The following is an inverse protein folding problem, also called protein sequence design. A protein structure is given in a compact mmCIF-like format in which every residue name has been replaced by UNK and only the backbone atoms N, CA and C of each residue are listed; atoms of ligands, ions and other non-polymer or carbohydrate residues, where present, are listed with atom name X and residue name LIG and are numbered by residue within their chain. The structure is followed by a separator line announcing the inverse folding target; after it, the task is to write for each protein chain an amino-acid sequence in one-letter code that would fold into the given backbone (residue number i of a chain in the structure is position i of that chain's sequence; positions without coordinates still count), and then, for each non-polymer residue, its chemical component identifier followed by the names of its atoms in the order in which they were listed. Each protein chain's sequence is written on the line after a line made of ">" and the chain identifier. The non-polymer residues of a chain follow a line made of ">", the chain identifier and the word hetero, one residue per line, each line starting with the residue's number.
data_IF_136935958711
#
_entry.id   IF_136935958711
#
_cell.length_a   1.000
_cell.length_b   1.000
_cell.length_c   1.000
_cell.angle_alpha   90.00
_cell.angle_beta   90.00
_cell.angle_gamma   90.00
#
_symmetry.space_group_name_H-M   'P 1'
#
loop_
_entity.id
_entity.type
_entity.pdbx_description
1 polymer ?
#
# COMPACT_ATOMS: atom_id res chain seq x y z
N UNK A 1 -28.02 -17.85 -5.32
CA UNK A 1 -26.81 -16.87 -4.93
C UNK A 1 -25.60 -17.14 -5.50
N UNK A 2 -24.82 -16.44 -6.17
CA UNK A 2 -23.67 -16.55 -6.66
C UNK A 2 -22.83 -16.83 -5.91
N UNK A 3 -21.51 -17.42 -6.21
CA UNK A 3 -20.62 -18.01 -5.26
C UNK A 3 -19.62 -16.51 -5.15
N UNK A 4 -19.55 -15.96 -4.12
CA UNK A 4 -19.19 -14.80 -4.04
C UNK A 4 -17.41 -15.00 -3.82
N UNK A 5 -16.73 -14.02 -4.56
CA UNK A 5 -15.27 -14.11 -4.92
C UNK A 5 -14.26 -14.06 -2.93
N UNK A 6 -14.07 -15.46 -2.96
CA UNK A 6 -12.96 -15.42 -1.57
C UNK A 6 -11.35 -15.07 -1.81
N UNK A 7 -11.08 -14.37 -0.63
CA UNK A 7 -9.61 -13.75 -0.80
C UNK A 7 -8.89 -14.56 0.09
N UNK A 8 -7.43 -14.43 -0.14
CA UNK A 8 -6.78 -15.24 1.28
C UNK A 8 -6.44 -13.85 2.07
N UNK A 9 -6.88 -13.62 3.53
CA UNK A 9 -6.74 -12.69 4.37
C UNK A 9 -5.75 -12.86 5.54
N UNK A 10 -4.93 -12.30 5.78
CA UNK A 10 -3.69 -12.21 7.28
C UNK A 10 -4.58 -11.49 8.27
N UNK A 11 -5.07 -10.23 7.73
CA UNK A 11 -5.89 -9.93 8.86
C UNK A 11 -6.46 -8.65 8.21
N UNK A 12 -7.51 -7.97 9.01
CA UNK A 12 -8.55 -7.42 9.04
C UNK A 12 -8.23 -6.17 9.99
N UNK A 13 -7.74 -4.84 10.34
CA UNK A 13 -8.25 -4.03 11.26
C UNK A 13 -8.71 -2.82 10.90
N UNK A 14 -8.81 -2.10 12.30
CA UNK A 14 -9.32 -0.22 12.21
C UNK A 14 -8.13 0.18 13.01
N UNK A 15 -7.06 1.11 12.31
CA UNK A 15 -6.20 1.98 12.97
C UNK A 15 -5.93 3.12 12.31
N UNK A 16 -5.00 4.26 12.44
CA UNK A 16 -4.31 5.11 11.57
C UNK A 16 -3.56 4.39 10.83
N UNK A 17 -3.30 5.19 9.32
CA UNK A 17 -3.15 4.81 8.53
C UNK A 17 -0.91 5.64 8.72
N UNK A 18 -0.58 5.06 8.76
CA UNK A 18 1.29 4.67 9.26
C UNK A 18 2.41 5.80 8.60
N UNK A 19 2.11 6.05 7.13
CA UNK A 19 2.27 6.44 6.61
C UNK A 19 2.25 6.98 4.73
N UNK A 20 2.73 7.87 4.38
CA UNK A 20 2.50 8.20 2.56
C UNK A 20 1.68 9.67 3.42
N UNK A 21 1.40 9.76 2.31
CA UNK A 21 0.42 11.40 2.34
C UNK A 21 -0.70 11.06 2.91
N UNK A 22 -1.49 10.00 3.31
CA UNK A 22 -2.38 10.02 4.59
C UNK A 22 -2.31 9.53 6.26
N UNK A 23 -1.10 9.36 6.35
CA UNK A 23 -0.11 9.52 7.88
C UNK A 23 -1.04 10.30 8.81
N UNK A 24 -1.55 9.59 9.64
CA UNK A 24 -2.06 10.07 10.89
C UNK A 24 -3.88 9.85 10.61
N UNK A 25 -4.30 9.84 9.80
CA UNK A 25 -5.62 9.30 9.46
C UNK A 25 -6.23 8.30 9.65
N UNK A 26 -7.58 8.09 10.25
CA UNK A 26 -8.33 6.93 10.55
C UNK A 26 -8.38 6.08 9.47
N UNK A 27 -8.06 4.80 9.06
CA UNK A 27 -8.76 3.89 8.37
C UNK A 27 -8.80 2.13 8.64
N UNK A 28 -9.22 1.38 7.95
CA UNK A 28 -9.95 0.22 7.77
C UNK A 28 -8.59 -0.82 6.92
N UNK A 29 -7.74 -1.44 7.18
CA UNK A 29 -7.11 -1.95 6.52
C UNK A 29 -7.50 -3.40 6.26
N UNK A 30 -7.63 -3.85 4.88
CA UNK A 30 -7.76 -5.29 4.48
C UNK A 30 -6.31 -5.99 4.38
N UNK A 31 -5.66 -6.53 4.65
CA UNK A 31 -4.40 -7.11 4.22
C UNK A 31 -4.76 -8.43 3.70
N UNK A 32 -4.21 -8.54 2.61
CA UNK A 32 -4.21 -9.63 1.74
C UNK A 32 -2.90 -10.72 1.86
N UNK A 33 -3.35 -11.79 1.51
CA UNK A 33 -2.18 -12.82 1.76
C UNK A 33 -1.59 -13.39 -0.01
N UNK A 34 -0.17 -13.91 0.43
CA UNK A 34 0.73 -14.09 -1.00
C UNK A 34 1.16 -13.08 -2.01
N UNK A 35 2.42 -13.26 -1.72
CA UNK A 35 3.76 -12.30 -2.25
C UNK A 35 4.41 -13.00 -3.20
N UNK A 36 5.13 -12.70 -3.70
CA UNK A 36 6.00 -13.33 -4.85
C UNK A 36 7.07 -12.21 -5.03
N UNK A 37 6.88 -11.23 -4.50
CA UNK A 37 7.92 -9.87 -5.29
C UNK A 37 8.90 -10.26 -4.24
N UNK A 38 9.33 -11.02 -3.67
CA UNK A 38 10.60 -10.97 -2.70
C UNK A 38 11.80 -10.82 -2.35
N UNK A 39 10.86 -8.91 -1.60
CA UNK A 39 12.34 -7.90 -1.13
C UNK A 39 12.88 -8.94 0.05
N UNK A 40 13.70 -8.86 0.24
CA UNK A 40 14.47 -8.93 1.24
C UNK A 40 14.58 -8.44 2.96
N UNK A 41 14.23 -7.24 2.58
CA UNK A 41 14.04 -6.09 3.85
C UNK A 41 12.63 -6.03 4.28
N UNK A 42 11.61 -6.96 3.66
CA UNK A 42 10.15 -6.77 4.12
C UNK A 42 10.01 -7.47 5.24
N UNK A 43 8.92 -6.40 5.98
CA UNK A 43 8.70 -6.49 7.44
C UNK A 43 7.34 -7.36 7.65
N UNK A 44 6.89 -7.33 6.48
CA UNK A 44 5.57 -8.26 6.78
C UNK A 44 5.52 -9.86 6.34
N UNK A 45 7.13 -10.06 6.00
CA UNK A 45 6.98 -11.85 5.16
C UNK A 45 6.09 -12.81 5.81
N UNK A 46 5.34 -12.69 7.01
CA UNK A 46 4.58 -13.83 7.47
C UNK A 46 2.94 -13.51 5.89
N UNK A 47 2.76 -12.20 5.66
CA UNK A 47 1.98 -12.51 4.15
C UNK A 47 2.46 -12.79 3.44
N UNK A 48 3.83 -13.57 2.60
CA UNK A 48 3.80 -14.00 2.00
C UNK A 48 3.36 -15.23 1.31
N UNK A 49 3.16 -16.22 2.25
CA UNK A 49 2.40 -17.13 1.97
C UNK A 49 1.07 -16.93 1.17
N UNK A 50 0.37 -17.27 0.41
CA UNK A 50 -1.02 -17.75 0.00
C UNK A 50 -1.57 -18.44 0.58
N UNK A 51 -0.89 -19.66 0.75
CA UNK A 51 -1.97 -21.05 1.91
C UNK A 51 -1.76 -20.89 3.52
N UNK A 52 -2.51 -21.08 4.13
CA UNK A 52 -2.44 -20.95 5.78
C UNK A 52 -3.14 -20.18 6.18
N UNK A 53 -3.93 -18.88 5.28
CA UNK A 53 -4.98 -17.68 5.75
C UNK A 53 -5.97 -18.30 5.59
N UNK A 54 -7.46 -17.55 6.18
CA UNK A 54 -8.22 -18.13 5.89
C UNK A 54 -8.74 -17.32 4.69
N UNK A 55 -9.61 -18.15 3.80
CA UNK A 55 -10.29 -17.58 2.72
C UNK A 55 -11.67 -16.90 2.99
N UNK A 56 -11.47 -15.56 2.68
CA UNK A 56 -12.88 -14.56 3.49
C UNK A 56 -13.52 -14.25 2.21
N UNK A 57 -15.20 -14.45 2.02
CA UNK A 57 -16.12 -14.01 0.90
C UNK A 57 -15.56 -12.30 0.80
N UNK A 58 -16.25 -11.87 0.08
CA UNK A 58 -15.53 -9.91 -0.62
C UNK A 58 -16.69 -9.51 0.36
N UNK A 59 -18.05 -10.20 0.46
CA UNK A 59 -19.14 -9.56 1.60
C UNK A 59 -18.76 -9.34 2.83
N UNK A 60 -18.21 -10.88 3.73
CA UNK A 60 -17.72 -10.26 4.91
C UNK A 60 -16.40 -9.18 5.20
N UNK A 61 -15.71 -9.05 4.25
CA UNK A 61 -14.95 -7.81 4.30
C UNK A 61 -15.35 -6.32 3.93
N UNK A 62 -16.38 -6.69 3.56
CA UNK A 62 -17.22 -5.13 3.09
C UNK A 62 -18.28 -5.27 4.21
N UNK A 63 -18.53 -6.27 4.99
CA UNK A 63 -19.16 -5.73 5.92
C UNK A 63 -18.63 -5.25 7.33
N UNK A 64 -17.48 -5.87 7.65
CA UNK A 64 -16.60 -5.24 8.45
C UNK A 64 -15.48 -3.87 7.86
N UNK A 65 -15.76 -3.49 7.08
CA UNK A 65 -15.54 -2.32 6.62
C UNK A 65 -16.81 -0.75 6.88
N UNK A 66 -17.62 -1.53 6.72
CA UNK A 66 -19.14 -1.18 7.09
C UNK A 66 -18.95 -0.93 8.55
N UNK A 67 -18.71 -1.51 9.52
CA UNK A 67 -18.87 -1.51 11.20
C UNK A 67 -17.11 -0.74 11.50
N UNK A 68 -16.13 -0.56 10.76
CA UNK A 68 -15.15 0.16 10.97
C UNK A 68 -15.76 1.78 10.62
N UNK A 69 -16.10 1.89 9.32
CA UNK A 69 -16.81 3.14 9.25
C UNK A 69 -17.76 3.96 10.19
N UNK A 70 -18.60 3.03 11.17
CA UNK A 70 -19.27 3.52 12.38
C UNK A 70 -18.47 3.58 13.49
N UNK A 71 -17.39 3.42 13.49
CA UNK A 71 -16.49 3.55 14.32
C UNK A 71 -15.76 4.35 14.07
N UNK A 72 -15.89 5.30 12.80
CA UNK A 72 -14.60 6.52 12.08
C UNK A 72 -13.54 5.86 11.96
N UNK A 73 -13.60 5.34 10.80
CA UNK A 73 -12.71 4.76 10.04
C UNK A 73 -12.37 5.72 8.72
N UNK A 74 -12.08 6.68 8.46
CA UNK A 74 -12.46 6.90 7.01
C UNK A 74 -12.08 6.55 5.35
N UNK A 75 -11.76 5.86 5.26
CA UNK A 75 -11.15 5.06 4.18
C UNK A 75 -10.78 3.87 4.59
N UNK A 76 -10.55 3.17 3.10
CA UNK A 76 -10.35 1.31 3.65
C UNK A 76 -9.38 1.11 2.81
N UNK A 77 -7.78 0.31 3.40
CA UNK A 77 -6.69 0.81 2.80
C UNK A 77 -6.99 -1.29 2.76
N UNK A 78 -6.49 -1.31 0.63
CA UNK A 78 -6.14 -2.74 0.34
C UNK A 78 -4.84 -2.73 0.23
N UNK A 79 -4.12 -3.80 0.96
CA UNK A 79 -2.90 -4.08 0.84
C UNK A 79 -2.42 -5.44 1.71
N UNK A 80 -1.14 -5.80 1.59
CA UNK A 80 -0.83 -6.95 2.17
C UNK A 80 -0.70 -8.41 1.24
N UNK A 81 0.53 -8.63 1.63
CA UNK A 81 1.26 -9.86 0.53
C UNK A 81 1.76 -8.58 -1.00
N UNK A 82 1.34 -8.99 -2.05
CA UNK A 82 0.81 -7.79 -3.19
C UNK A 82 -0.11 -8.24 -3.37
N UNK A 83 -1.07 -6.74 -3.52
CA UNK A 83 -2.36 -7.06 -3.05
C UNK A 83 -3.42 -7.31 -4.86
N UNK A 84 -2.08 -6.60 -5.79
CA UNK A 84 -2.78 -7.32 -7.21
C UNK A 84 -2.40 -8.16 -7.55
N UNK A 85 -1.77 -9.46 -7.15
CA UNK A 85 -2.04 -10.91 -7.22
C UNK A 85 -3.05 -11.59 -7.51
N UNK A 86 -4.18 -10.33 -6.84
CA UNK A 86 -5.60 -11.10 -6.66
C UNK A 86 -6.53 -10.19 -7.53
N UNK A 87 -7.30 -11.01 -8.44
CA UNK A 87 -8.69 -9.65 -8.94
C UNK A 87 -9.55 -9.16 -7.84
N UNK A 88 -8.97 -7.94 -8.07
CA UNK A 88 -9.68 -6.83 -6.98
C UNK A 88 -11.24 -6.22 -7.42
N UNK A 89 -11.31 -6.72 -8.28
CA UNK A 89 -12.88 -6.09 -8.77
C UNK A 89 -13.85 -6.46 -8.24
N UNK A 90 -14.12 -7.14 -8.20
CA UNK A 90 -15.48 -7.98 -6.83
C UNK A 90 -15.11 -7.53 -5.87
N UNK A 91 -13.92 -7.04 -5.03
CA UNK A 91 -13.96 -6.49 -3.76
C UNK A 91 -13.91 -4.96 -3.68
N UNK A 92 -13.17 -4.62 -4.78
CA UNK A 92 -13.62 -2.85 -4.51
C UNK A 92 -14.97 -2.68 -5.13
N UNK A 93 -15.55 -3.24 -5.91
CA UNK A 93 -17.36 -3.10 -6.44
C UNK A 93 -17.91 -3.15 -5.26
N UNK A 94 -17.90 -4.24 -4.19
CA UNK A 94 -18.74 -4.76 -3.07
C UNK A 94 -18.29 -3.78 -1.74
N UNK A 95 -16.99 -2.95 -2.04
CA UNK A 95 -16.97 -2.72 -0.83
C UNK A 95 -17.53 -1.40 -1.21
N UNK A 96 -17.53 -0.49 -2.13
CA UNK A 96 -17.78 0.87 -2.64
C UNK A 96 -19.85 0.61 -2.76
N UNK A 97 -20.30 -0.60 -3.03
CA UNK A 97 -21.65 -0.78 -2.66
C UNK A 97 -22.12 -0.62 -1.29
N UNK A 98 -21.57 -1.25 -0.32
CA UNK A 98 -22.24 -1.62 0.93
C UNK A 98 -21.32 -0.43 1.76
N UNK A 99 -19.96 -0.08 1.89
CA UNK A 99 -19.34 0.77 2.99
C UNK A 99 -19.44 2.44 2.63
N UNK A 100 -19.31 2.38 1.33
CA UNK A 100 -18.91 3.90 0.63
C UNK A 100 -17.81 4.38 1.29
N UNK A 101 -16.83 3.93 1.73
CA UNK A 101 -15.41 5.27 2.54
C UNK A 101 -14.76 4.88 0.76
N UNK A 102 -14.03 5.74 0.70
CA UNK A 102 -12.88 5.81 0.05
C UNK A 102 -11.81 4.75 -0.19
N UNK A 103 -11.56 3.98 -1.62
CA UNK A 103 -10.51 2.75 -1.44
C UNK A 103 -9.33 3.01 -1.86
N UNK A 104 -8.36 2.96 -1.14
CA UNK A 104 -7.02 3.28 -0.99
C UNK A 104 -6.19 1.87 -1.72
N UNK A 105 -5.42 1.75 -2.73
CA UNK A 105 -4.55 0.79 -2.65
C UNK A 105 -3.03 0.64 -2.17
N UNK A 106 -2.34 0.22 -1.49
CA UNK A 106 -0.66 -0.16 -1.14
C UNK A 106 -0.41 -1.29 -2.00
N UNK A 107 0.38 -1.10 -3.04
CA UNK A 107 0.74 -2.24 -3.97
C UNK A 107 2.66 -1.80 -4.35
N UNK A 108 3.03 -2.71 -4.54
CA UNK A 108 4.35 -2.77 -5.89
C UNK A 108 3.93 -2.40 -6.74
N UNK A 109 3.07 -2.13 -7.53
CA UNK A 109 3.07 -2.21 -9.12
C UNK A 109 3.61 -3.30 -10.33
N UNK A 110 4.06 -4.42 -9.72
CA UNK A 110 4.60 -5.53 -10.61
C UNK A 110 3.69 -6.34 -11.64
N UNK A 111 2.16 -5.79 -11.20
CA UNK A 111 0.84 -6.70 -11.69
C UNK A 111 0.01 -5.73 -12.16
N UNK A 112 -0.92 -5.80 -13.44
CA UNK A 112 -1.73 -5.10 -13.73
C UNK A 112 -2.56 -4.16 -12.89
N UNK A 113 -3.32 -3.19 -12.68
CA UNK A 113 -4.27 -2.73 -11.90
C UNK A 113 -6.12 -3.25 -12.23
N UNK A 114 -5.87 -4.34 -10.82
CA UNK A 114 -7.98 -4.83 -11.19
C UNK A 114 -8.38 -4.11 -9.93
N UNK A 115 -9.77 -3.58 -10.01
CA UNK A 115 -10.65 -2.27 -9.28
C UNK A 115 -10.75 -1.85 -9.93
N UNK A 116 -11.62 -0.22 -8.59
CA UNK A 116 -11.09 0.99 -8.34
C UNK A 116 -10.82 1.50 -7.25
N UNK A 117 -10.04 2.61 -7.50
CA UNK A 117 -9.29 3.05 -6.20
C UNK A 117 -9.30 4.89 -6.55
N UNK A 118 -9.62 5.38 -5.29
CA UNK A 118 -9.68 6.70 -4.72
C UNK A 118 -7.88 7.48 -4.40
N UNK A 119 -7.09 6.37 -4.37
CA UNK A 119 -5.46 7.09 -3.69
C UNK A 119 -5.10 5.44 -4.47
N UNK A 120 -3.99 5.86 -4.58
CA UNK A 120 -3.05 4.52 -5.47
C UNK A 120 -1.52 4.88 -4.70
N UNK A 121 -1.07 4.53 -3.80
CA UNK A 121 0.41 4.49 -3.37
C UNK A 121 1.15 2.99 -3.87
N UNK A 122 1.68 3.78 -4.58
CA UNK A 122 2.90 2.62 -5.70
C UNK A 122 4.53 2.92 -4.86
N UNK A 123 4.57 1.69 -4.23
CA UNK A 123 5.99 1.38 -3.61
C UNK A 123 6.60 0.40 -4.27
N UNK A 124 7.40 1.01 -5.45
CA UNK A 124 8.14 -0.04 -6.11
C UNK A 124 9.41 -0.18 -6.07
N UNK A 125 9.82 -1.57 -6.50
CA UNK A 125 11.02 -2.77 -5.82
C UNK A 125 12.11 -2.67 -7.09
N UNK A 126 13.34 -2.04 -6.88
CA UNK A 126 14.46 -2.16 -7.91
C UNK A 126 14.44 -3.63 -8.33
N UNK A 127 14.95 -4.91 -7.35
CA UNK A 127 14.48 -6.08 -7.95
C UNK A 127 13.69 -6.35 -8.77
N UNK A 128 12.38 -6.05 -9.04
CA UNK A 128 11.14 -6.12 -9.63
C UNK A 128 10.67 -4.96 -10.19
N UNK A 129 11.03 -4.01 -11.13
CA UNK A 129 10.13 -2.80 -11.06
C UNK A 129 8.40 -2.77 -11.41
N UNK A 130 7.88 -1.83 -11.66
CA UNK A 130 6.25 -1.90 -11.13
C UNK A 130 5.99 -1.86 -12.88
N UNK A 131 4.30 -2.03 -13.81
CA UNK A 131 4.30 -2.03 -14.59
C UNK A 131 4.26 -0.28 -15.08
N UNK A 132 4.60 0.82 -16.22
CA UNK A 132 4.02 1.68 -16.51
C UNK A 132 2.60 2.33 -16.38
N UNK A 133 1.74 0.88 -16.29
CA UNK A 133 0.76 1.47 -16.26
C UNK A 133 0.06 1.96 -14.90
N UNK A 134 0.75 1.42 -13.91
CA UNK A 134 0.43 1.98 -12.60
C UNK A 134 1.82 3.37 -11.87
N UNK A 135 2.97 3.41 -12.73
CA UNK A 135 3.10 4.65 -12.58
C UNK A 135 2.55 5.69 -12.82
N UNK A 136 1.78 5.64 -14.39
CA UNK A 136 0.84 6.87 -14.58
C UNK A 136 -0.72 6.85 -14.05
N UNK A 137 -0.86 5.84 -13.26
CA UNK A 137 -2.70 5.84 -12.28
C UNK A 137 -1.83 6.28 -11.15
N UNK A 138 -0.79 6.22 -10.40
CA UNK A 138 -0.08 6.37 -8.85
C UNK A 138 -0.84 8.25 -8.38
N UNK A 139 -1.23 8.13 -7.45
CA UNK A 139 -1.33 9.50 -6.64
C UNK A 139 -0.27 9.42 -5.99
N UNK A 140 0.24 8.51 -5.47
CA UNK A 140 1.74 8.73 -4.97
C UNK A 140 3.01 7.69 -4.87
N UNK A 141 3.91 8.71 -5.29
CA UNK A 141 5.35 7.31 -5.63
C UNK A 141 5.93 7.26 -4.66
N UNK A 142 6.09 6.40 -3.59
CA UNK A 142 6.41 5.57 -1.97
C UNK A 142 7.48 5.05 -2.24
N UNK A 143 8.59 5.60 -2.51
CA UNK A 143 10.11 4.50 -2.55
C UNK A 143 11.12 4.54 -1.26
N UNK A 144 11.37 3.02 -0.68
CA UNK A 144 11.74 2.94 0.28
C UNK A 144 13.36 2.68 -0.16
N UNK A 145 14.19 3.66 0.75
CA UNK A 145 15.62 3.55 0.97
C UNK A 145 16.15 3.34 2.21
N UNK A 146 17.21 2.11 1.39
CA UNK A 146 18.23 1.45 2.19
C UNK A 146 19.71 1.82 2.12
N UNK A 147 19.90 2.51 0.53
CA UNK A 147 21.30 2.88 0.61
C UNK A 147 20.98 3.98 -1.04
N UNK A 148 21.91 4.30 -1.67
CA UNK A 148 22.08 5.75 -2.42
C UNK A 148 21.46 5.27 -3.94
N UNK A 149 21.64 3.59 -4.37
CA UNK A 149 21.06 3.52 -5.17
C UNK A 149 19.24 3.20 -5.34
N UNK A 150 18.83 3.64 -4.51
CA UNK A 150 17.21 3.41 -4.22
C UNK A 150 16.64 5.50 -4.67
N UNK A 151 17.97 5.88 -4.09
CA UNK A 151 17.65 7.33 -4.48
C UNK A 151 17.42 7.65 -6.47
N UNK A 152 18.45 6.98 -6.75
CA UNK A 152 18.83 7.11 -8.20
C UNK A 152 17.28 6.36 -8.71
N UNK A 153 17.11 5.29 -8.30
CA UNK A 153 15.90 4.60 -8.84
C UNK A 153 14.33 5.36 -8.09
N UNK A 154 14.55 5.83 -7.48
CA UNK A 154 13.24 6.93 -6.94
C UNK A 154 13.32 8.08 -7.89
N UNK A 155 14.31 8.71 -7.93
CA UNK A 155 14.19 9.40 -9.65
C UNK A 155 13.96 9.33 -10.85
N UNK A 156 14.39 8.04 -11.38
CA UNK A 156 13.70 7.03 -12.62
C UNK A 156 12.67 7.09 -12.82
N UNK A 157 11.72 6.34 -11.33
CA UNK A 157 10.41 6.26 -11.20
C UNK A 157 9.31 7.64 -11.15
N UNK A 158 10.06 8.34 -10.90
CA UNK A 158 9.65 9.63 -10.71
C UNK A 158 9.20 10.23 -11.91
N UNK A 159 10.37 10.03 -12.72
CA UNK A 159 10.34 10.52 -14.09
C UNK A 159 9.71 10.39 -15.23
N UNK A 160 8.83 8.72 -14.58
CA UNK A 160 8.00 8.21 -15.40
C UNK A 160 6.40 8.55 -14.86
N UNK A 161 6.16 9.25 -13.62
CA UNK A 161 4.81 9.06 -13.13
C UNK A 161 4.61 10.48 -13.67
N UNK A 162 2.87 10.80 -13.22
CA UNK A 162 2.26 11.95 -13.51
C UNK A 162 2.85 13.30 -12.65
N UNK A 163 2.79 14.06 -13.44
CA UNK A 163 2.93 15.58 -12.64
C UNK A 163 2.66 16.18 -11.31
N UNK A 164 1.52 15.45 -11.34
CA UNK A 164 0.95 15.99 -9.67
C UNK A 164 0.73 14.95 -9.07
N UNK A 165 1.46 13.44 -9.48
CA UNK A 165 1.71 12.22 -8.64
C UNK A 165 2.77 12.94 -7.30
N UNK A 166 2.32 12.53 -6.24
CA UNK A 166 2.86 13.05 -4.87
C UNK A 166 4.11 11.74 -4.62
N UNK A 167 5.65 12.66 -4.14
CA UNK A 167 6.85 12.12 -4.53
C UNK A 167 7.53 12.14 -3.00
N UNK A 168 7.18 10.78 -2.55
CA UNK A 168 7.55 10.28 -1.24
C UNK A 168 8.87 9.52 -1.20
N UNK A 169 9.82 10.37 -0.33
CA UNK A 169 10.99 8.58 0.22
C UNK A 169 10.73 8.50 1.73
N UNK A 170 10.87 7.38 1.44
CA UNK A 170 10.32 5.97 2.86
C UNK A 170 11.98 5.68 3.36
N UNK A 171 12.36 5.73 4.59
CA UNK A 171 13.41 5.25 5.23
C UNK A 171 13.15 3.93 5.18
N UNK A 172 14.03 2.91 5.19
CA UNK A 172 13.61 1.47 5.36
C UNK A 172 13.69 1.35 6.92
N UNK A 173 12.85 0.99 7.61
CA UNK A 173 12.86 0.74 9.08
C UNK A 173 14.05 -0.01 9.73
N UNK A 174 14.59 0.50 10.70
CA UNK A 174 16.09 0.27 11.05
C UNK A 174 17.10 1.21 10.51
N UNK A 175 16.76 1.59 9.16
CA UNK A 175 18.12 2.14 8.18
C UNK A 175 18.14 2.66 8.54
N UNK A 176 19.59 3.35 9.09
CA UNK A 176 20.47 4.47 9.66
C UNK A 176 20.65 5.47 8.49
N UNK A 177 21.81 4.15 7.52
CA UNK A 177 21.83 4.52 6.26
C UNK A 177 20.55 5.51 5.35
N UNK A 178 19.58 4.51 5.15
CA UNK A 178 18.37 4.77 4.30
C UNK A 178 17.87 6.34 5.04
N UNK A 179 17.71 6.26 6.36
CA UNK A 179 17.55 7.68 7.01
C UNK A 179 18.09 8.56 6.74
N UNK A 180 19.30 9.27 7.10
CA UNK A 180 20.29 9.87 6.43
C UNK A 180 19.98 10.39 4.74
N UNK A 181 20.49 9.02 4.19
CA UNK A 181 19.53 9.68 2.30
C UNK A 181 18.41 10.41 2.47
N UNK A 182 17.23 9.71 2.92
CA UNK A 182 15.88 10.19 2.49
C UNK A 182 15.99 11.85 3.04
N UNK A 183 16.08 12.42 4.40
CA UNK A 183 16.29 13.36 5.15
C UNK A 183 17.12 14.30 4.53
N UNK A 184 18.47 14.22 3.52
CA UNK A 184 19.44 14.62 3.16
C UNK A 184 18.68 14.80 1.64
N UNK A 185 17.79 14.07 0.80
CA UNK A 185 17.53 13.86 -0.25
C UNK A 185 16.49 15.10 -0.43
N UNK A 186 15.12 14.83 0.57
CA UNK A 186 14.03 15.53 0.55
C UNK A 186 14.24 16.89 0.65
N UNK A 187 15.30 17.10 1.48
CA UNK A 187 15.92 18.45 2.22
C UNK A 187 16.55 19.94 0.89
N UNK A 188 17.15 18.72 0.07
CA UNK A 188 17.47 19.73 -1.21
C UNK A 188 16.63 19.81 -2.22
N UNK A 189 15.47 18.78 -2.10
CA UNK A 189 14.39 19.12 -3.26
C UNK A 189 13.50 18.87 -3.15
N UNK A 190 12.44 19.79 -3.19
CA UNK A 190 11.28 20.67 -2.78
C UNK A 190 10.21 19.70 -3.39
N UNK A 191 10.39 19.17 -4.32
CA UNK A 191 9.04 18.36 -5.05
C UNK A 191 9.08 16.90 -4.31
N UNK A 192 10.02 16.49 -3.39
CA UNK A 192 10.32 15.29 -2.55
C UNK A 192 9.55 15.79 -1.07
N UNK A 193 8.69 14.86 -0.42
CA UNK A 193 8.52 14.42 0.57
C UNK A 193 9.32 13.25 1.51
N UNK A 194 9.24 13.46 2.95
CA UNK A 194 9.60 12.32 3.75
C UNK A 194 8.26 11.86 3.98
N UNK A 195 8.34 10.22 4.09
CA UNK A 195 7.32 9.01 4.25
C UNK A 195 8.20 8.66 5.20
N UNK A 196 7.24 9.13 7.11
CA UNK A 196 7.81 8.04 8.00
C UNK A 196 6.82 6.96 8.52
N UNK A 197 7.06 5.76 9.30
CA UNK A 197 5.88 4.93 9.62
C UNK A 197 6.00 4.89 10.89
N UNK A 198 4.71 6.05 11.08
CA UNK A 198 4.89 6.45 12.28
C UNK A 198 3.91 5.50 13.05
N UNK A 199 3.29 4.68 12.32
CA UNK A 199 2.80 3.09 13.44
C UNK A 199 3.77 2.43 14.43
N UNK A 200 5.21 2.70 13.45
CA UNK A 200 6.31 1.58 14.63
C UNK A 200 6.60 2.52 15.59
N UNK A 201 6.75 3.76 15.68
CA UNK A 201 6.80 4.27 16.95
C UNK A 201 5.99 4.25 18.42
N UNK A 202 4.67 4.35 17.76
CA UNK A 202 2.80 4.54 18.01
C UNK A 202 2.86 2.78 18.98
N UNK A 203 3.66 2.38 18.55
CA UNK A 203 3.00 0.85 18.58
C UNK A 203 1.56 0.54 18.00
N UNK A 204 1.23 1.04 17.15
CA UNK A 204 -0.19 0.80 16.79
C UNK A 204 -0.27 -0.01 15.19
N UNK A 205 -0.75 -0.71 15.28
CA UNK A 205 -1.30 -1.86 13.61
C UNK A 205 -1.43 -1.16 12.56
#
# INVERSE_FOLDING_TARGET
>A
MADSQRLPVVETFHSLQGEGHHAGRSAFFIRLAGCTVGCPWCDTKHSWPAQGHPEQPVDALADAARMAAEAGASFVVITGGEPLHHDLQPLTQTLDARCGLPLHLETSGVDPLSGRFDWITLSPKRHRPPRQELLQACHELKVVVHGPEDISFAAAMASQCEDNTERLLQPGWESSIGEALAVEHVRQHSRWRLSLQSHKWLGIR
#
